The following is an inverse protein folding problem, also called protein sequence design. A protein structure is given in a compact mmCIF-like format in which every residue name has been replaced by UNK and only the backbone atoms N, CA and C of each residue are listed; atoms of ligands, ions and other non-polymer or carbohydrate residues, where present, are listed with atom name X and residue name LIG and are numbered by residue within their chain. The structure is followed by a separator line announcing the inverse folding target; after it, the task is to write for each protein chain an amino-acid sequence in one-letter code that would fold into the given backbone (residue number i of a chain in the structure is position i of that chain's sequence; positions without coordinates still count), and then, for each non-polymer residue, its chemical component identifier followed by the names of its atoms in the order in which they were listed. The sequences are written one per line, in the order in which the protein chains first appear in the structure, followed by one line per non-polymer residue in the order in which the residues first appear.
data_IF_812659031887
#
_entry.id   IF_812659031887
#
_cell.length_a   1.000
_cell.length_b   1.000
_cell.length_c   1.000
_cell.angle_alpha   90.00
_cell.angle_beta   90.00
_cell.angle_gamma   90.00
#
_symmetry.space_group_name_H-M   'P 1'
#
loop_
_entity.id
_entity.type
_entity.pdbx_description
1 polymer ?
#
# COMPACT_ATOMS: atom_id res chain seq x y z
N UNK A 1 7.04 -17.93 -16.21
CA UNK A 1 6.49 -17.92 -14.86
C UNK A 1 5.96 -16.46 -14.74
N UNK A 2 5.25 -15.90 -13.92
CA UNK A 2 5.20 -14.62 -13.24
C UNK A 2 5.42 -14.64 -12.12
N UNK A 3 7.01 -13.97 -11.68
CA UNK A 3 7.63 -13.82 -10.36
C UNK A 3 6.82 -12.64 -9.54
N UNK A 4 5.88 -13.16 -8.57
CA UNK A 4 5.35 -12.16 -8.17
C UNK A 4 6.46 -11.46 -6.77
N UNK A 5 6.39 -10.31 -6.68
CA UNK A 5 7.49 -9.61 -5.68
C UNK A 5 6.74 -10.37 -4.43
N UNK A 6 7.58 -10.65 -3.43
CA UNK A 6 7.53 -10.93 -2.19
C UNK A 6 6.75 -10.27 -1.25
N UNK A 7 6.02 -10.62 -0.50
CA UNK A 7 5.00 -9.79 0.37
C UNK A 7 5.48 -9.69 1.54
N UNK A 8 5.58 -8.34 1.96
CA UNK A 8 6.30 -8.32 3.89
C UNK A 8 4.99 -8.15 4.65
N UNK A 9 4.65 -8.17 5.50
CA UNK A 9 3.62 -7.99 6.69
C UNK A 9 4.16 -6.56 7.28
N UNK A 10 3.31 -5.36 7.05
CA UNK A 10 3.51 -4.45 7.45
C UNK A 10 2.01 -3.74 8.12
N UNK A 11 1.78 -3.33 9.86
CA UNK A 11 0.90 -2.78 10.28
C UNK A 11 1.31 -0.87 10.36
N UNK A 12 0.93 -0.47 9.33
CA UNK A 12 1.08 0.99 9.50
C UNK A 12 -0.04 1.94 8.77
N UNK A 13 -0.34 3.03 9.09
CA UNK A 13 -1.49 3.86 8.86
C UNK A 13 -1.39 4.55 7.40
N UNK A 14 -2.26 3.93 6.90
CA UNK A 14 -2.17 5.37 5.47
C UNK A 14 -2.99 6.10 5.35
N UNK A 15 -2.83 7.37 4.64
CA UNK A 15 -3.52 8.12 4.30
C UNK A 15 -3.74 8.10 2.83
N UNK A 16 -5.28 7.77 2.46
CA UNK A 16 -5.70 7.89 1.25
C UNK A 16 -6.41 9.14 1.02
N UNK A 17 -6.08 9.59 -0.21
CA UNK A 17 -6.79 11.13 -0.81
C UNK A 17 -7.20 12.44 0.26
N UNK A 18 -5.74 11.93 1.19
CA UNK A 18 -5.87 13.62 2.12
C UNK A 18 -6.71 13.62 3.32
N UNK A 19 -7.44 12.73 3.04
CA UNK A 19 -8.98 12.47 3.82
C UNK A 19 -9.63 11.23 4.82
N UNK A 20 -8.53 10.00 4.11
CA UNK A 20 -9.03 8.49 4.86
C UNK A 20 -8.36 7.99 5.33
N UNK A 21 -8.08 7.61 6.67
CA UNK A 21 -6.74 6.46 7.12
C UNK A 21 -7.36 5.64 7.54
N UNK A 22 -6.40 4.39 6.68
CA UNK A 22 -6.97 3.02 6.99
C UNK A 22 -5.10 2.01 7.15
N UNK A 23 -5.30 1.29 7.09
CA UNK A 23 -4.37 0.28 8.06
C UNK A 23 -3.74 -0.19 6.99
N UNK A 24 -2.69 -0.61 7.30
CA UNK A 24 -1.87 -1.69 5.66
C UNK A 24 -1.73 -3.32 6.35
N UNK A 25 -1.83 -3.87 5.46
CA UNK A 25 -1.51 -5.63 6.06
C UNK A 25 -0.60 -6.03 5.73
N UNK A 26 0.14 -5.79 4.39
CA UNK A 26 0.79 -6.33 3.54
C UNK A 26 1.52 -5.39 2.35
N UNK A 27 2.80 -5.20 2.54
CA UNK A 27 3.36 -4.13 1.43
C UNK A 27 4.58 -5.55 0.26
N UNK A 28 4.24 -5.26 -0.96
CA UNK A 28 5.52 -5.35 -1.95
C UNK A 28 6.01 -4.49 -2.60
N UNK A 29 7.29 -3.90 -3.14
CA UNK A 29 7.83 -3.50 -4.26
C UNK A 29 6.93 -2.74 -4.75
N UNK A 30 5.94 -3.41 -5.92
CA UNK A 30 4.70 -2.80 -6.85
C UNK A 30 3.32 -2.61 -5.89
N UNK A 31 3.14 -2.45 -4.46
CA UNK A 31 2.05 -2.44 -4.26
C UNK A 31 1.25 -2.71 -2.54
N UNK A 32 0.51 -2.22 -1.99
CA UNK A 32 0.42 -2.28 -0.90
C UNK A 32 -1.26 -3.34 -0.25
N UNK A 33 -1.80 -4.21 0.42
CA UNK A 33 -2.55 -4.47 0.82
C UNK A 33 -3.46 -3.87 1.86
N UNK A 34 -4.09 -2.86 1.92
CA UNK A 34 -5.02 -1.83 3.28
C UNK A 34 -6.00 -3.28 3.64
N UNK A 35 -6.69 -2.72 4.87
CA UNK A 35 -8.16 -2.98 4.88
C UNK A 35 -8.52 -1.39 5.68
N UNK A 36 -9.98 -1.72 5.24
CA UNK A 36 -10.91 -0.49 5.59
C UNK A 36 -11.99 -1.11 5.56
N UNK A 37 -12.84 0.25 6.63
CA UNK A 37 -14.20 0.22 6.96
C UNK A 37 -15.40 0.08 5.77
N UNK A 38 -14.40 0.97 4.63
CA UNK A 38 -15.43 1.39 3.40
C UNK A 38 -14.32 0.63 2.02
N UNK A 39 -15.39 0.18 1.12
CA UNK A 39 -15.31 -0.26 -0.09
C UNK A 39 -14.33 0.61 -1.20
N UNK A 40 -13.68 0.41 -1.68
CA UNK A 40 -12.89 1.11 -2.78
C UNK A 40 -13.09 0.68 -4.03
N UNK A 41 -13.21 1.13 -5.40
CA UNK A 41 -14.12 0.40 -6.20
C UNK A 41 -12.62 -0.18 -7.16
N UNK A 42 -13.04 -1.59 -7.75
CA UNK A 42 -11.77 -1.67 -8.48
C UNK A 42 -11.57 -1.34 -9.38
N UNK A 43 -10.26 -0.66 -10.18
CA UNK A 43 -9.83 0.20 -11.05
C UNK A 43 -9.69 1.58 -10.68
N UNK A 44 -10.19 1.97 -9.22
CA UNK A 44 -10.48 3.72 -9.23
C UNK A 44 -8.96 3.60 -8.33
N UNK A 45 -8.01 4.80 -9.05
CA UNK A 45 -6.98 6.11 -8.71
C UNK A 45 -7.46 6.16 -7.39
N UNK A 46 -5.89 6.12 -6.90
CA UNK A 46 -5.64 6.78 -5.20
C UNK A 46 -4.40 7.09 -4.93
N UNK A 47 -4.46 8.34 -4.09
CA UNK A 47 -3.18 8.66 -3.64
C UNK A 47 -3.03 8.40 -2.10
N UNK A 48 -1.59 7.47 -2.09
CA UNK A 48 -0.97 6.58 -0.69
C UNK A 48 0.17 8.19 -0.20
N UNK A 49 -0.47 7.46 1.30
CA UNK A 49 1.12 8.55 1.80
C UNK A 49 1.06 7.87 3.31
N UNK A 50 2.23 7.36 3.63
CA UNK A 50 2.63 6.42 4.93
C UNK A 50 3.43 6.34 5.01
N UNK A 51 4.27 6.14 6.36
CA UNK A 51 5.71 5.58 6.65
C UNK A 51 5.89 4.91 6.83
N UNK A 52 6.87 3.86 6.53
CA UNK A 52 7.47 2.72 6.66
C UNK A 52 8.13 2.07 7.94
N UNK A 53 7.90 1.18 8.30
CA UNK A 53 8.25 0.83 9.94
C UNK A 53 10.09 1.05 9.63
N UNK A 54 10.69 1.84 10.47
CA UNK A 54 12.17 2.24 11.06
C UNK A 54 12.40 3.25 10.05
N UNK A 55 11.44 4.00 9.84
CA UNK A 55 11.74 5.30 8.69
C UNK A 55 11.09 6.28 9.22
N UNK A 56 11.56 7.70 9.06
CA UNK A 56 11.24 8.90 9.54
C UNK A 56 9.97 9.77 8.12
N UNK A 57 10.37 9.49 7.39
CA UNK A 57 10.00 10.26 5.93
C UNK A 57 8.93 9.50 5.54
N UNK A 58 7.64 9.68 4.83
CA UNK A 58 6.41 9.69 4.32
C UNK A 58 7.09 9.27 2.64
N UNK A 59 5.91 8.13 2.44
CA UNK A 59 6.67 7.74 1.13
C UNK A 59 4.97 8.22 0.22
N UNK A 60 5.22 8.51 -0.46
CA UNK A 60 3.56 9.27 -1.33
C UNK A 60 4.12 8.15 -2.99
N UNK A 61 2.77 7.61 -2.91
CA UNK A 61 2.62 6.87 -3.98
C UNK A 61 0.99 6.98 -4.75
N UNK A 62 0.78 7.01 -6.22
CA UNK A 62 -0.26 7.01 -6.79
C UNK A 62 -0.77 5.73 -6.89
N UNK A 63 -1.90 4.78 -6.77
CA UNK A 63 -1.67 3.53 -6.78
C UNK A 63 -3.58 3.46 -7.74
N UNK A 64 -3.71 2.38 -8.10
CA UNK A 64 -4.69 1.99 -8.66
C UNK A 64 -5.05 0.53 -8.05
N UNK A 65 -6.27 0.77 -7.26
CA UNK A 65 -7.14 -0.60 -6.72
C UNK A 65 -7.45 -1.50 -7.91
N UNK A 66 -6.63 -2.72 -7.37
CA UNK A 66 -6.87 -3.64 -8.16
C UNK A 66 -7.25 -5.05 -8.01
N UNK A 67 -8.33 -4.77 -6.65
CA UNK A 67 -9.00 -5.79 -6.00
C UNK A 67 -9.22 -5.27 -5.23
N UNK A 68 -11.12 -5.62 -4.48
CA UNK A 68 -11.46 -5.43 -3.36
C UNK A 68 -12.27 -6.20 -3.17
N UNK A 69 -12.45 -6.89 -1.59
CA UNK A 69 -12.67 -8.33 -1.36
C UNK A 69 -13.54 -8.03 0.25
N UNK A 70 -14.35 -8.59 0.54
CA UNK A 70 -14.95 -8.08 2.21
C UNK A 70 -14.17 -9.49 3.23
N UNK A 71 -13.77 -8.87 4.22
CA UNK A 71 -13.30 -10.08 4.96
C UNK A 71 -13.75 -9.93 6.27
N UNK A 72 -14.50 -9.38 6.32
CA UNK A 72 -15.92 -9.74 7.61
C UNK A 72 -17.17 -8.60 7.06
N UNK A 73 -18.75 -8.62 7.70
CA UNK A 73 -19.52 -8.04 7.82
C UNK A 73 -19.03 -6.12 7.55
N UNK A 74 -17.94 -5.53 8.18
CA UNK A 74 -17.76 -4.02 8.12
C UNK A 74 -16.37 -3.90 7.72
N UNK A 75 -15.54 -5.48 6.89
CA UNK A 75 -14.35 -4.68 6.45
C UNK A 75 -14.47 -5.20 4.95
N UNK A 76 -13.05 -4.59 4.32
CA UNK A 76 -12.54 -4.92 3.22
C UNK A 76 -11.08 -5.07 3.13
N UNK A 77 -10.66 -6.16 2.37
CA UNK A 77 -9.30 -6.28 1.97
C UNK A 77 -9.41 -5.41 0.58
N UNK A 78 -8.04 -4.13 0.44
CA UNK A 78 -7.72 -3.96 -0.71
C UNK A 78 -6.83 -3.73 -1.23
N UNK A 79 -6.37 -4.46 -2.63
CA UNK A 79 -5.06 -4.49 -3.10
C UNK A 79 -4.80 -3.37 -4.26
N UNK A 80 -3.78 -2.48 -3.82
CA UNK A 80 -3.33 -1.65 -4.16
C UNK A 80 -1.99 -1.89 -5.30
N UNK A 81 -2.29 -1.54 -6.16
CA UNK A 81 -1.56 -1.00 -7.29
C UNK A 81 -0.29 -0.18 -7.46
N UNK A 82 1.41 0.05 -7.18
CA UNK A 82 1.77 1.48 -7.25
C UNK A 82 1.90 1.18 -9.01
N UNK A 83 1.00 3.07 -9.29
CA UNK A 83 0.95 3.18 -10.50
C UNK A 83 2.20 4.26 -10.97
N UNK A 84 2.28 4.94 -9.55
CA UNK A 84 3.47 6.10 -9.91
C UNK A 84 3.72 6.67 -8.49
N UNK A 85 5.17 6.85 -8.19
CA UNK A 85 6.16 6.69 -6.97
C UNK A 85 7.73 8.10 -7.19
N UNK A 86 7.33 8.72 -6.58
CA UNK A 86 8.69 9.78 -7.06
C UNK A 86 9.93 9.04 -6.77
N UNK A 87 10.80 9.62 -7.18
CA UNK A 87 12.20 8.60 -7.08
C UNK A 87 12.87 8.68 -6.07
N UNK A 88 12.80 9.26 -4.77
CA UNK A 88 13.25 9.70 -3.70
C UNK A 88 12.66 8.62 -2.98
N UNK A 89 11.34 8.80 -3.12
CA UNK A 89 10.22 7.77 -2.22
C UNK A 89 10.35 6.05 -3.03
N UNK A 90 10.93 6.10 -4.27
CA UNK A 90 10.93 4.84 -4.61
C UNK A 90 12.02 4.11 -3.94
N UNK A 91 12.67 4.88 -4.20
CA UNK A 91 14.61 4.64 -3.44
C UNK A 91 14.40 4.04 -2.16
N UNK A 92 13.63 5.05 -0.75
CA UNK A 92 12.91 4.36 0.34
C UNK A 92 12.33 3.17 0.17
N UNK A 93 11.79 3.26 -0.41
CA UNK A 93 10.68 1.47 -0.68
C UNK A 93 11.88 0.22 -0.94
N UNK A 94 12.30 0.69 -1.71
CA UNK A 94 13.86 -0.44 -2.20
C UNK A 94 14.75 -0.43 -0.91
N UNK A 95 15.10 0.70 -0.51
CA UNK A 95 16.31 -0.05 0.07
C UNK A 95 15.24 -0.47 1.85
N UNK A 96 14.01 -0.34 2.07
CA UNK A 96 13.12 -0.77 3.04
C UNK A 96 13.29 -2.17 2.35
N UNK A 97 12.77 -2.86 1.87
CA UNK A 97 12.96 -4.39 0.79
C UNK A 97 14.64 -4.87 0.97
N UNK A 98 15.58 -4.02 1.03
CA UNK A 98 16.80 -4.27 1.06
C UNK A 98 17.17 -5.31 2.17
N UNK A 99 16.58 -4.70 3.75
CA UNK A 99 17.20 -4.21 4.32
C UNK A 99 16.17 -6.05 5.21
N UNK A 100 14.97 -6.32 4.80
CA UNK A 100 14.05 -7.67 4.85
C UNK A 100 14.97 -8.65 4.40
N UNK A 101 15.99 -8.73 3.68
CA UNK A 101 16.49 -9.96 2.74
C UNK A 101 17.68 -10.36 3.68
#
# INVERSE_FOLDING_TARGET
MIHRAPRIPIDVEVNCDGNKFVYSKNISESGIALISDTEFSSGQFIQLKFILPGYDNEVQAHGKVARTAAVSDNFFEIGVSFWDIEEDDKILLENFFKQQK
#
